data_IF_384696664116
#
_entry.id   IF_384696664116
#
_cell.length_a   1.000
_cell.length_b   1.000
_cell.length_c   1.000
_cell.angle_alpha   90.00
_cell.angle_beta   90.00
_cell.angle_gamma   90.00
#
_symmetry.space_group_name_H-M   'P 1'
#
loop_
_entity.id
_entity.type
_entity.pdbx_description
1 polymer ?
#
# COMPACT_ATOMS: atom_id res chain seq x y z
N UNK A 1 -39.52 -12.41 87.86
CA UNK A 1 -39.51 -11.08 86.49
C UNK A 1 -37.64 -11.26 86.62
N UNK A 2 -37.00 -11.32 85.49
CA UNK A 2 -35.92 -11.45 84.97
C UNK A 2 -34.50 -12.17 85.94
N UNK A 3 -33.88 -12.85 84.63
CA UNK A 3 -33.68 -13.24 84.00
C UNK A 3 -32.37 -13.65 84.08
N UNK A 4 -31.86 -15.10 83.43
CA UNK A 4 -30.52 -16.24 83.77
C UNK A 4 -29.47 -15.21 82.77
N UNK A 5 -28.35 -15.13 83.19
CA UNK A 5 -27.31 -14.69 81.86
C UNK A 5 -26.30 -15.97 81.87
N UNK A 6 -26.23 -16.38 80.17
CA UNK A 6 -25.65 -17.55 79.89
C UNK A 6 -24.38 -16.97 79.45
N UNK A 7 -23.11 -17.37 79.61
CA UNK A 7 -21.89 -17.67 78.82
C UNK A 7 -22.02 -17.73 77.73
N UNK A 8 -21.66 -17.11 76.71
CA UNK A 8 -21.02 -17.36 75.29
C UNK A 8 -19.58 -17.05 74.75
N UNK A 9 -18.98 -17.92 74.50
CA UNK A 9 -17.54 -17.69 73.95
C UNK A 9 -18.32 -17.71 72.28
N UNK A 10 -16.93 -16.46 71.82
CA UNK A 10 -17.38 -16.28 70.10
C UNK A 10 -16.17 -16.62 69.86
N UNK A 11 -16.03 -18.00 69.45
CA UNK A 11 -15.02 -18.09 68.38
C UNK A 11 -15.25 -17.71 67.31
N UNK A 12 -13.89 -16.08 67.01
CA UNK A 12 -13.61 -15.94 65.66
C UNK A 12 -13.08 -16.37 64.70
N UNK A 13 -13.66 -16.90 63.58
CA UNK A 13 -13.30 -17.46 62.57
C UNK A 13 -12.60 -16.36 61.70
N UNK A 14 -11.36 -16.34 61.70
CA UNK A 14 -10.77 -15.36 60.66
C UNK A 14 -10.67 -15.80 59.45
N UNK A 15 -11.84 -15.56 58.08
CA UNK A 15 -11.67 -15.64 56.88
C UNK A 15 -10.65 -14.50 56.43
N UNK A 16 -9.38 -15.26 55.71
CA UNK A 16 -8.48 -14.65 54.88
C UNK A 16 -9.01 -14.55 53.63
N UNK A 17 -8.92 -13.16 52.85
CA UNK A 17 -9.60 -13.35 51.44
C UNK A 17 -8.30 -13.84 50.83
N UNK A 18 -8.10 -15.21 50.60
CA UNK A 18 -7.66 -15.43 49.04
C UNK A 18 -7.84 -14.93 48.14
N UNK A 19 -6.99 -13.88 47.81
CA UNK A 19 -6.46 -13.09 46.26
C UNK A 19 -6.52 -14.24 45.33
N UNK A 20 -7.31 -15.01 45.26
CA UNK A 20 -7.35 -15.67 43.98
C UNK A 20 -6.68 -14.71 42.43
N UNK A 21 -5.35 -14.52 41.97
CA UNK A 21 -4.88 -14.31 40.85
C UNK A 21 -4.58 -15.50 39.94
N UNK A 22 -6.04 -15.55 39.63
CA UNK A 22 -6.21 -17.02 38.95
C UNK A 22 -6.34 -16.20 37.24
N UNK A 23 -5.55 -15.76 36.71
CA UNK A 23 -5.39 -14.69 35.48
C UNK A 23 -5.87 -16.42 34.51
N UNK A 24 -7.30 -16.82 34.67
CA UNK A 24 -7.60 -17.96 33.06
C UNK A 24 -7.06 -17.83 32.21
N UNK A 25 -6.39 -18.44 31.96
CA UNK A 25 -6.15 -18.17 30.39
C UNK A 25 -7.22 -18.35 29.34
N UNK A 26 -7.00 -16.78 28.71
CA UNK A 26 -7.76 -16.82 28.16
C UNK A 26 -8.68 -17.49 26.21
N UNK A 27 -9.43 -18.15 27.18
CA UNK A 27 -9.48 -19.21 25.35
C UNK A 27 -10.04 -18.43 24.42
N UNK A 28 -9.56 -17.08 24.22
CA UNK A 28 -9.70 -16.21 23.51
C UNK A 28 -8.67 -15.13 22.96
N UNK A 29 -8.12 -14.83 22.21
CA UNK A 29 -6.84 -14.03 21.86
C UNK A 29 -7.82 -12.44 22.20
N UNK A 30 -6.55 -11.86 22.43
CA UNK A 30 -6.16 -10.67 23.35
C UNK A 30 -5.63 -9.52 22.11
N UNK A 31 -5.78 -8.11 22.57
CA UNK A 31 -5.38 -7.02 22.02
C UNK A 31 -4.10 -7.07 21.70
N UNK A 32 -2.88 -7.08 23.42
CA UNK A 32 -1.77 -6.80 23.65
C UNK A 32 -1.21 -8.27 23.38
N UNK A 33 -1.64 -9.28 23.26
CA UNK A 33 -0.84 -10.52 23.12
C UNK A 33 -1.00 -10.64 21.46
N UNK A 34 -1.69 -10.97 20.84
CA UNK A 34 -2.42 -11.18 19.19
C UNK A 34 -2.61 -10.30 18.59
N UNK A 35 -3.40 -9.54 18.64
CA UNK A 35 -4.25 -8.30 17.54
C UNK A 35 -3.31 -7.46 17.53
N UNK A 36 -3.09 -6.78 18.43
CA UNK A 36 -1.60 -5.73 18.41
C UNK A 36 -1.02 -5.56 17.15
N UNK A 37 -0.49 -7.00 17.17
CA UNK A 37 0.80 -7.41 16.35
C UNK A 37 -0.13 -7.09 14.54
N UNK A 38 -1.17 -7.65 14.87
CA UNK A 38 -1.66 -8.04 13.31
C UNK A 38 -1.56 -6.58 12.63
N UNK A 39 -2.45 -5.45 13.84
CA UNK A 39 -2.65 -4.01 13.19
C UNK A 39 -1.69 -3.57 13.36
N UNK A 40 -0.46 -3.59 14.15
CA UNK A 40 0.67 -2.94 13.30
C UNK A 40 1.23 -3.36 12.32
N UNK A 41 1.17 -4.49 11.77
CA UNK A 41 1.85 -5.11 10.78
C UNK A 41 1.18 -4.60 9.45
N UNK A 42 -0.38 -4.78 9.26
CA UNK A 42 -0.99 -5.04 8.39
C UNK A 42 -2.21 -3.51 8.12
N UNK A 43 -2.24 -2.72 9.49
CA UNK A 43 -3.48 -1.49 9.39
C UNK A 43 -2.76 -0.20 9.88
N UNK A 44 -1.54 -0.29 10.40
CA UNK A 44 -0.84 1.27 11.13
C UNK A 44 -0.25 2.29 9.96
N UNK A 45 0.44 1.06 8.98
CA UNK A 45 1.10 1.96 7.69
C UNK A 45 -0.14 2.83 7.31
N UNK A 46 -1.68 2.62 7.08
CA UNK A 46 -2.22 3.43 6.16
C UNK A 46 -3.26 4.00 7.81
N UNK A 47 -3.37 3.75 8.96
CA UNK A 47 -4.10 4.03 9.50
C UNK A 47 -2.98 4.95 11.13
N UNK A 48 -2.64 5.43 10.78
CA UNK A 48 -2.01 6.28 11.76
C UNK A 48 -1.84 7.75 11.17
N UNK A 49 -1.54 8.23 12.41
CA UNK A 49 -1.75 10.61 12.16
C UNK A 49 -1.03 10.78 10.79
N UNK A 50 -1.98 11.21 9.66
CA UNK A 50 -1.15 11.67 8.56
C UNK A 50 -1.11 11.49 7.49
N UNK A 51 -1.51 10.18 7.35
CA UNK A 51 -1.91 8.78 6.51
C UNK A 51 -3.24 8.95 6.01
N UNK A 52 -3.76 8.32 4.99
CA UNK A 52 -4.53 8.01 4.34
C UNK A 52 -5.99 7.15 5.30
N UNK A 53 -5.58 6.51 6.36
CA UNK A 53 -6.37 6.00 7.31
C UNK A 53 -7.74 7.68 8.01
N UNK A 54 -8.85 7.21 7.71
CA UNK A 54 -9.57 8.18 8.36
C UNK A 54 -9.94 8.63 9.78
N UNK A 55 -8.90 7.47 10.47
CA UNK A 55 -8.83 6.98 11.72
C UNK A 55 -7.05 6.32 12.43
N UNK A 56 -7.16 6.87 13.93
CA UNK A 56 -5.43 6.37 13.74
C UNK A 56 -5.89 4.72 14.36
N UNK A 57 -4.78 3.74 14.39
CA UNK A 57 -4.91 2.69 15.15
C UNK A 57 -3.69 2.38 15.56
N UNK A 58 -3.03 3.32 16.16
CA UNK A 58 -1.95 3.40 16.90
C UNK A 58 -1.74 2.93 18.43
N UNK A 59 -2.97 2.74 19.37
CA UNK A 59 -3.55 2.25 19.97
C UNK A 59 -4.65 1.47 20.36
N UNK A 60 -4.90 0.94 21.84
CA UNK A 60 -5.72 -0.28 22.03
C UNK A 60 -7.27 0.84 22.25
N UNK A 61 -6.82 1.99 22.67
CA UNK A 61 -8.04 3.17 22.93
C UNK A 61 -8.65 3.19 21.72
N UNK A 62 -8.09 3.80 20.58
CA UNK A 62 -8.00 4.23 19.10
C UNK A 62 -8.61 3.31 18.49
N UNK A 63 -8.45 1.61 18.28
CA UNK A 63 -8.61 0.56 17.82
C UNK A 63 -9.88 0.00 17.81
N UNK A 64 -9.89 0.13 19.83
CA UNK A 64 -11.45 -1.09 20.28
C UNK A 64 -12.93 -0.09 19.91
N UNK A 65 -12.93 1.28 19.70
CA UNK A 65 -14.16 1.37 19.21
C UNK A 65 -14.52 1.21 17.82
N UNK A 66 -13.61 0.73 16.78
CA UNK A 66 -13.45 0.41 15.52
C UNK A 66 -13.78 -1.08 15.57
N UNK A 67 -13.56 -1.84 16.48
CA UNK A 67 -13.48 -3.48 16.75
C UNK A 67 -14.34 -4.46 15.62
N UNK A 68 -15.66 -3.73 15.69
CA UNK A 68 -16.83 -4.62 14.71
C UNK A 68 -17.19 -3.64 13.39
N UNK A 69 -16.04 -3.15 12.83
CA UNK A 69 -16.04 -2.55 11.51
C UNK A 69 -14.73 -3.23 11.14
N UNK A 70 -13.65 -3.33 11.69
CA UNK A 70 -12.49 -3.86 11.31
C UNK A 70 -13.15 -4.97 11.05
N UNK A 71 -14.00 -6.15 12.35
CA UNK A 71 -14.07 -7.24 12.20
C UNK A 71 -14.79 -7.31 10.52
N UNK A 72 -15.79 -6.90 10.35
CA UNK A 72 -16.45 -6.78 9.34
C UNK A 72 -15.56 -6.72 8.27
N UNK A 73 -14.93 -5.63 7.86
CA UNK A 73 -13.82 -5.37 6.50
C UNK A 73 -12.80 -6.44 5.83
N UNK A 74 -12.35 -7.12 7.45
CA UNK A 74 -11.04 -7.95 7.41
C UNK A 74 -12.38 -9.69 7.07
N UNK A 75 -13.37 -9.47 7.07
CA UNK A 75 -13.84 -10.74 6.56
C UNK A 75 -14.13 -10.49 5.38
N UNK A 76 -14.81 -9.41 4.85
CA UNK A 76 -15.14 -9.05 3.36
C UNK A 76 -13.91 -9.35 2.27
N UNK A 77 -12.82 -9.06 3.15
CA UNK A 77 -11.14 -8.77 2.35
C UNK A 77 -11.09 -7.31 1.61
N UNK A 78 -11.80 -6.36 2.18
CA UNK A 78 -11.79 -5.28 1.98
C UNK A 78 -10.39 -4.49 2.56
N UNK A 79 -10.24 -4.74 3.74
CA UNK A 79 -8.67 -4.18 4.55
C UNK A 79 -8.25 -5.36 4.99
N UNK A 80 -6.78 -5.14 4.83
CA UNK A 80 -6.11 -4.48 3.62
C UNK A 80 -6.13 -4.51 2.58
N UNK A 81 -6.42 -3.24 1.85
CA UNK A 81 -7.43 -2.93 0.78
C UNK A 81 -6.01 -3.78 -0.51
N UNK A 82 -6.10 -4.69 -0.90
CA UNK A 82 -5.39 -5.05 -1.84
C UNK A 82 -6.01 -6.26 -2.40
N UNK A 83 -6.64 -6.05 -3.78
CA UNK A 83 -7.39 -6.76 -4.15
C UNK A 83 -7.28 -7.56 -5.36
N UNK A 84 -5.84 -8.56 -4.43
CA UNK A 84 -5.54 -9.43 -5.27
C UNK A 84 -5.78 -10.97 -4.92
N UNK A 85 -7.20 -11.97 -5.69
CA UNK A 85 -7.85 -12.95 -5.46
C UNK A 85 -6.52 -14.01 -4.64
N UNK A 86 -7.42 -14.47 -3.47
CA UNK A 86 -6.54 -15.46 -2.32
C UNK A 86 -6.56 -17.14 -2.92
N UNK A 87 -6.61 -17.09 -4.11
CA UNK A 87 -6.77 -18.27 -4.75
C UNK A 87 -6.80 -18.50 -6.31
N UNK A 88 -6.73 -17.82 -6.78
CA UNK A 88 -6.13 -17.47 -8.23
C UNK A 88 -5.17 -17.10 -9.12
N UNK A 89 -4.27 -17.44 -9.72
CA UNK A 89 -3.29 -17.28 -10.50
C UNK A 89 -2.30 -17.43 -9.37
N UNK A 90 -0.75 -16.70 -9.33
CA UNK A 90 0.51 -16.85 -8.47
C UNK A 90 0.31 -16.45 -6.95
N UNK A 91 0.05 -17.03 -6.06
CA UNK A 91 0.10 -17.46 -4.40
C UNK A 91 0.71 -16.92 -3.99
N UNK A 92 1.94 -16.89 -4.13
CA UNK A 92 3.67 -16.39 -3.30
C UNK A 92 3.74 -15.68 -3.77
N UNK A 93 3.37 -14.71 -3.53
CA UNK A 93 3.72 -12.52 -3.71
C UNK A 93 4.67 -12.38 -3.13
N UNK A 94 5.50 -11.80 -3.40
CA UNK A 94 6.49 -11.30 -1.98
C UNK A 94 6.09 -9.59 -1.80
N UNK A 95 6.09 -10.09 -0.39
CA UNK A 95 5.31 -8.28 0.13
C UNK A 95 3.53 -8.29 -0.16
N UNK A 96 3.32 -10.13 0.21
CA UNK A 96 1.92 -10.24 -0.10
C UNK A 96 1.12 -9.69 1.26
N UNK A 97 -0.01 -8.59 0.95
CA UNK A 97 -0.47 -7.70 1.68
C UNK A 97 -1.88 -8.31 2.30
N UNK A 98 -2.07 -9.20 1.92
CA UNK A 98 -3.63 -10.24 2.24
C UNK A 98 -3.44 -10.40 3.99
N UNK A 99 -4.03 -10.34 4.70
CA UNK A 99 -4.45 -11.14 5.85
C UNK A 99 -4.66 -12.52 5.20
N UNK A 100 -3.92 -13.25 6.57
CA UNK A 100 -3.99 -14.90 6.47
C UNK A 100 -5.50 -14.97 6.85
N UNK A 101 -5.85 -16.51 6.73
CA UNK A 101 -7.03 -16.77 7.61
C UNK A 101 -6.93 -16.73 8.95
N UNK A 102 -6.24 -17.29 9.27
CA UNK A 102 -5.32 -17.30 10.95
C UNK A 102 -5.45 -15.59 11.51
N UNK A 103 -4.89 -14.69 10.80
CA UNK A 103 -5.15 -13.34 11.51
C UNK A 103 -6.32 -13.10 11.44
N UNK A 104 -7.10 -13.67 10.14
CA UNK A 104 -8.60 -13.02 10.00
C UNK A 104 -9.45 -13.66 11.38
N UNK A 105 -9.19 -14.43 11.27
CA UNK A 105 -9.85 -15.41 12.57
C UNK A 105 -9.48 -15.22 14.30
N UNK A 106 -7.78 -14.82 14.08
CA UNK A 106 -7.67 -13.84 15.17
C UNK A 106 -8.50 -12.39 15.88
N UNK A 107 -8.39 -11.97 14.74
CA UNK A 107 -9.00 -10.97 14.86
C UNK A 107 -10.74 -11.18 15.02
N UNK A 108 -11.20 -11.88 14.07
CA UNK A 108 -12.98 -12.13 14.91
C UNK A 108 -12.97 -12.90 15.97
N UNK A 109 -12.49 -13.64 16.54
CA UNK A 109 -12.34 -14.08 17.99
C UNK A 109 -12.31 -13.37 18.77
N UNK A 110 -11.33 -12.49 18.58
CA UNK A 110 -11.14 -11.00 19.58
C UNK A 110 -12.34 -10.15 19.68
N UNK A 111 -13.05 -9.62 18.41
CA UNK A 111 -14.00 -9.06 18.84
C UNK A 111 -15.02 -9.74 19.34
N UNK A 112 -15.38 -11.19 18.74
CA UNK A 112 -16.74 -11.60 19.20
C UNK A 112 -17.06 -12.09 20.89
N UNK A 113 -15.60 -11.94 21.33
CA UNK A 113 -14.97 -11.48 23.04
C UNK A 113 -15.04 -10.73 23.87
N UNK A 114 -15.32 -9.05 23.18
CA UNK A 114 -15.56 -8.24 22.73
C UNK A 114 -14.48 -7.29 22.98
N UNK A 115 -13.91 -7.71 22.73
CA UNK A 115 -12.51 -6.85 21.82
C UNK A 115 -11.68 -6.45 23.11
N UNK A 116 -11.61 -7.60 24.20
CA UNK A 116 -10.33 -7.35 25.57
C UNK A 116 -8.89 -7.26 24.93
N UNK A 117 -8.07 -5.86 26.18
CA UNK A 117 -7.20 -5.69 26.24
C UNK A 117 -6.09 -6.57 26.22
N UNK A 118 -6.49 -7.06 27.34
CA UNK A 118 -5.46 -8.50 27.28
C UNK A 118 -3.95 -8.10 28.52
N UNK A 119 -2.91 -8.57 28.36
CA UNK A 119 -1.77 -8.14 29.90
C UNK A 119 -1.00 -7.11 29.38
N UNK A 120 -1.23 -5.65 29.50
CA UNK A 120 -0.77 -4.91 28.16
C UNK A 120 0.96 -4.80 28.51
N UNK A 121 1.82 -5.92 29.62
CA UNK A 121 3.03 -6.11 29.28
C UNK A 121 3.65 -7.16 28.09
N UNK A 122 1.98 -8.02 27.41
CA UNK A 122 2.59 -8.46 26.28
C UNK A 122 2.62 -7.68 25.05
N UNK A 123 2.14 -6.58 25.10
CA UNK A 123 2.00 -4.99 23.91
C UNK A 123 3.66 -5.51 22.97
N UNK A 124 3.79 -5.75 22.22
CA UNK A 124 5.13 -5.64 21.45
C UNK A 124 5.23 -3.90 21.47
N UNK A 125 7.25 -3.68 21.12
CA UNK A 125 6.92 -2.46 20.98
C UNK A 125 6.22 -1.49 19.45
N UNK A 126 6.20 -0.02 20.08
CA UNK A 126 5.21 0.44 18.92
C UNK A 126 6.48 0.75 17.56
N UNK A 127 5.87 -0.25 16.70
CA UNK A 127 6.67 0.18 15.09
C UNK A 127 6.84 1.87 14.96
N UNK A 128 7.70 2.50 14.60
CA UNK A 128 8.40 3.11 13.78
C UNK A 128 8.05 3.34 12.42
N UNK A 129 6.98 4.09 11.96
CA UNK A 129 6.77 4.83 10.65
C UNK A 129 7.19 5.66 10.05
N UNK A 130 6.99 6.18 9.09
CA UNK A 130 7.72 7.21 8.41
C UNK A 130 6.77 8.29 8.24
N UNK A 131 7.03 9.71 8.38
CA UNK A 131 6.16 10.41 8.74
C UNK A 131 5.96 11.13 7.67
N UNK A 132 4.85 12.02 7.12
CA UNK A 132 4.23 12.43 6.24
C UNK A 132 5.22 13.19 5.46
N UNK A 133 5.33 13.24 4.39
CA UNK A 133 6.39 13.88 3.74
C UNK A 133 8.13 13.19 3.61
N UNK A 134 8.32 12.29 4.45
CA UNK A 134 9.96 11.28 4.77
C UNK A 134 9.61 10.41 3.64
N UNK A 135 10.77 10.05 3.15
CA UNK A 135 11.10 8.72 2.35
C UNK A 135 11.23 7.78 3.06
N UNK A 136 10.32 6.23 2.88
CA UNK A 136 10.05 5.26 3.34
C UNK A 136 11.02 4.23 3.60
N UNK A 137 11.55 4.65 1.82
CA UNK A 137 12.59 3.79 2.11
C UNK A 137 14.15 3.81 2.27
N UNK A 138 14.25 5.14 2.72
CA UNK A 138 15.55 5.72 3.22
C UNK A 138 15.65 4.95 4.75
N UNK A 139 14.66 4.49 5.03
CA UNK A 139 15.17 3.05 6.23
C UNK A 139 15.79 1.93 6.60
N UNK A 140 15.92 1.44 5.40
CA UNK A 140 16.37 0.48 4.48
C UNK A 140 17.89 0.76 3.20
N UNK A 141 17.71 1.73 2.71
CA UNK A 141 18.40 2.18 2.15
C UNK A 141 19.58 3.55 2.11
N UNK A 142 18.83 4.09 3.05
CA UNK A 142 19.49 5.72 3.44
C UNK A 142 18.58 6.45 2.44
N UNK A 143 19.22 7.92 2.06
CA UNK A 143 18.46 8.86 1.67
C UNK A 143 18.98 8.55 0.27
N UNK A 144 17.94 8.91 -0.62
CA UNK A 144 17.49 8.83 -2.60
C UNK A 144 19.26 9.41 -2.45
N UNK A 145 20.07 9.21 -3.47
CA UNK A 145 20.87 9.34 -4.46
C UNK A 145 20.81 10.18 -5.11
N UNK A 146 19.74 10.55 -5.70
CA UNK A 146 19.10 11.78 -6.65
C UNK A 146 17.83 12.21 -6.30
N UNK A 147 17.50 13.20 -6.08
CA UNK A 147 15.80 13.53 -6.19
C UNK A 147 15.61 14.55 -7.19
N UNK A 148 14.53 14.93 -7.97
CA UNK A 148 14.16 15.53 -8.62
C UNK A 148 12.38 16.00 -8.45
N UNK A 149 12.52 17.50 -8.78
CA UNK A 149 11.15 17.72 -8.25
C UNK A 149 10.54 18.72 -9.40
N UNK A 150 8.85 18.34 -9.40
CA UNK A 150 8.13 18.89 -10.08
C UNK A 150 8.58 20.65 -10.06
N UNK A 151 7.48 21.40 -11.16
CA UNK A 151 7.69 22.76 -10.90
C UNK A 151 6.43 22.85 -10.00
N UNK A 152 6.38 24.24 -9.20
CA UNK A 152 5.49 24.68 -8.72
C UNK A 152 4.11 24.63 -9.03
N UNK A 153 3.26 24.35 -8.20
CA UNK A 153 2.11 24.48 -8.73
C UNK A 153 1.20 24.79 -7.15
N UNK A 154 -0.22 25.94 -7.72
CA UNK A 154 -1.24 26.10 -6.85
C UNK A 154 -2.76 25.13 -6.76
N UNK A 155 -2.30 23.95 -5.72
CA UNK A 155 -3.55 23.29 -5.36
C UNK A 155 -4.73 24.13 -4.48
N UNK A 156 -5.71 24.09 -5.58
CA UNK A 156 -6.79 25.16 -4.83
C UNK A 156 -7.68 24.09 -3.44
N UNK A 157 -8.26 25.06 -2.59
CA UNK A 157 -8.88 23.84 -1.79
C UNK A 157 -10.16 23.25 -2.71
N UNK A 158 -10.51 23.51 -3.31
CA UNK A 158 -11.89 23.02 -3.97
C UNK A 158 -11.91 22.91 -5.31
N UNK A 159 -12.26 21.75 -6.05
CA UNK A 159 -12.93 21.91 -7.61
C UNK A 159 -13.10 20.55 -7.93
N UNK A 160 -12.68 20.33 -8.94
CA UNK A 160 -12.68 18.94 -9.45
C UNK A 160 -11.24 18.65 -9.96
N UNK A 161 -10.78 17.00 -10.59
CA UNK A 161 -9.76 16.89 -10.73
C UNK A 161 -8.67 17.45 -11.25
N UNK A 162 -7.53 18.23 -11.22
CA UNK A 162 -6.58 18.83 -11.67
C UNK A 162 -5.49 17.91 -12.20
N UNK A 163 -5.12 18.20 -13.52
CA UNK A 163 -3.64 17.28 -13.80
C UNK A 163 -2.66 18.83 -14.22
N UNK A 164 -1.53 18.37 -13.42
CA UNK A 164 -0.53 19.54 -13.25
C UNK A 164 0.74 18.15 -14.13
N UNK A 165 1.61 18.88 -15.48
CA UNK A 165 1.99 18.27 -16.36
C UNK A 165 3.38 18.77 -16.77
N UNK A 166 4.11 19.34 -15.76
CA UNK A 166 5.57 19.34 -16.12
C UNK A 166 6.70 19.12 -16.95
N UNK A 167 7.56 19.05 -17.60
CA UNK A 167 8.64 18.64 -17.88
C UNK A 167 9.83 19.35 -17.10
N UNK A 168 11.07 18.61 -16.13
CA UNK A 168 11.91 19.11 -15.81
C UNK A 168 13.09 18.52 -16.03
N UNK A 169 14.47 19.01 -15.84
CA UNK A 169 15.45 18.34 -16.58
C UNK A 169 16.12 17.70 -15.18
N UNK A 170 16.58 16.19 -15.51
CA UNK A 170 16.72 15.38 -14.70
C UNK A 170 17.95 16.04 -13.63
N UNK A 171 18.81 16.71 -14.41
CA UNK A 171 20.05 16.82 -13.75
C UNK A 171 20.95 14.99 -13.59
N UNK A 172 21.15 13.99 -14.43
CA UNK A 172 21.07 13.11 -14.59
C UNK A 172 22.65 12.98 -15.35
N UNK A 173 23.63 12.98 -14.81
CA UNK A 173 24.86 13.10 -15.68
C UNK A 173 25.12 11.69 -16.75
N UNK A 174 24.62 10.58 -16.08
CA UNK A 174 25.26 9.37 -16.96
C UNK A 174 24.09 8.27 -16.44
N UNK A 175 24.14 7.52 -17.64
CA UNK A 175 23.13 6.34 -17.47
C UNK A 175 23.61 5.32 -16.13
N UNK A 176 22.47 5.30 -14.89
CA UNK A 176 22.79 4.32 -14.12
C UNK A 176 21.51 3.41 -14.18
N UNK A 177 21.71 2.31 -13.52
CA UNK A 177 21.00 1.34 -13.02
C UNK A 177 19.92 1.87 -11.67
N UNK A 178 18.80 1.74 -12.10
CA UNK A 178 17.72 1.81 -10.33
C UNK A 178 18.18 0.66 -9.74
N UNK A 179 18.22 0.87 -8.70
CA UNK A 179 17.82 0.01 -7.29
C UNK A 179 16.55 -0.09 -6.69
N UNK A 180 15.90 1.38 -6.73
CA UNK A 180 14.70 1.33 -6.26
C UNK A 180 14.55 2.70 -6.59
N UNK A 181 12.73 3.33 -6.40
CA UNK A 181 12.05 4.14 -6.77
C UNK A 181 11.15 4.95 -5.71
N UNK A 182 11.04 5.76 -5.40
CA UNK A 182 9.77 6.54 -4.55
C UNK A 182 9.26 8.18 -4.87
N UNK A 183 8.16 8.30 -4.70
CA UNK A 183 7.41 9.37 -5.34
C UNK A 183 6.90 9.87 -3.96
N UNK A 184 7.47 11.01 -3.54
CA UNK A 184 7.10 11.33 -2.38
C UNK A 184 5.97 13.07 -2.60
N UNK A 185 4.88 13.18 -2.78
CA UNK A 185 4.10 14.10 -2.38
C UNK A 185 4.70 15.25 -1.32
N UNK A 186 4.53 16.82 -1.49
CA UNK A 186 4.45 17.45 -0.54
C UNK A 186 3.67 16.81 0.88
N UNK A 187 4.25 17.37 2.13
CA UNK A 187 3.52 17.17 3.26
C UNK A 187 1.76 17.91 3.27
N UNK A 188 2.10 19.39 2.72
CA UNK A 188 1.01 19.76 2.47
C UNK A 188 -0.31 19.39 1.75
N UNK A 189 0.72 18.76 0.68
CA UNK A 189 -0.41 18.32 -0.78
C UNK A 189 -1.06 16.73 -0.62
N UNK A 190 -0.11 16.24 0.68
CA UNK A 190 -0.37 14.40 0.58
C UNK A 190 -1.07 14.15 0.76
N UNK A 191 -2.43 14.59 1.21
CA UNK A 191 -4.25 14.51 1.06
C UNK A 191 -4.99 14.66 0.08
N UNK A 192 -4.27 15.65 -1.31
CA UNK A 192 -4.81 15.70 -2.11
C UNK A 192 -4.13 15.59 -3.72
N UNK A 193 -2.60 14.91 -3.47
CA UNK A 193 -2.01 14.56 -4.40
C UNK A 193 -2.48 12.67 -4.45
N UNK A 194 -3.23 12.70 -5.83
CA UNK A 194 -3.39 11.34 -5.77
C UNK A 194 -3.01 10.40 -6.70
N UNK A 195 -2.81 10.97 -7.53
CA UNK A 195 -1.48 10.29 -8.76
C UNK A 195 -0.48 11.55 -8.70
N UNK A 196 0.82 10.85 -9.09
CA UNK A 196 2.05 11.35 -9.44
C UNK A 196 2.65 11.00 -10.61
N UNK A 197 2.56 9.93 -11.59
CA UNK A 197 2.94 9.36 -12.62
C UNK A 197 4.06 10.34 -13.11
N UNK A 198 5.35 9.70 -13.30
CA UNK A 198 6.85 9.75 -13.92
C UNK A 198 7.39 9.10 -14.98
N UNK A 199 7.78 9.77 -16.26
CA UNK A 199 8.58 9.33 -16.67
C UNK A 199 9.77 9.77 -17.57
N UNK A 200 10.74 9.34 -17.66
CA UNK A 200 12.26 9.89 -18.27
C UNK A 200 11.58 10.19 -19.68
N UNK A 201 12.51 11.76 -20.49
CA UNK A 201 12.33 12.22 -21.58
C UNK A 201 13.70 12.26 -22.50
N UNK A 202 14.06 11.93 -23.44
CA UNK A 202 15.45 11.42 -23.77
C UNK A 202 15.66 12.19 -25.09
N UNK A 203 16.84 13.04 -25.69
CA UNK A 203 16.69 12.91 -27.41
C UNK A 203 16.95 11.80 -28.06
N UNK A 204 16.18 11.97 -29.17
CA UNK A 204 16.10 10.91 -30.19
C UNK A 204 17.33 11.30 -30.93
N UNK A 205 17.27 10.33 -32.19
CA UNK A 205 19.04 10.69 -33.15
C UNK A 205 18.89 12.50 -33.85
N UNK A 206 17.23 12.80 -34.13
CA UNK A 206 17.59 13.93 -34.51
C UNK A 206 17.31 14.98 -33.01
N UNK A 207 17.64 15.09 -32.18
CA UNK A 207 17.45 15.86 -30.83
C UNK A 207 16.19 16.06 -30.86
N UNK A 208 15.33 15.27 -30.97
CA UNK A 208 13.88 15.65 -30.62
C UNK A 208 13.46 14.72 -29.23
N UNK A 209 12.90 15.53 -28.41
CA UNK A 209 12.68 15.27 -27.11
C UNK A 209 11.73 13.88 -26.84
N UNK A 210 11.42 12.86 -26.85
CA UNK A 210 10.45 11.70 -26.63
C UNK A 210 10.36 10.70 -25.28
N UNK A 211 9.38 10.38 -25.18
CA UNK A 211 9.56 9.63 -23.73
C UNK A 211 10.57 8.34 -23.91
N UNK A 212 10.95 8.01 -23.18
CA UNK A 212 11.78 6.70 -22.80
C UNK A 212 11.51 5.91 -22.30
N UNK A 213 10.63 6.00 -21.30
CA UNK A 213 10.26 5.14 -20.32
C UNK A 213 9.85 5.21 -19.06
N UNK A 214 8.95 5.05 -18.38
CA UNK A 214 8.23 4.90 -17.44
C UNK A 214 9.30 4.81 -15.93
N UNK A 215 9.27 6.45 -15.21
CA UNK A 215 10.29 6.14 -14.20
C UNK A 215 9.42 5.51 -12.64
N UNK A 216 8.39 5.81 -12.18
CA UNK A 216 7.56 5.63 -11.64
C UNK A 216 6.24 5.85 -12.08
N UNK A 217 5.72 4.18 -11.04
CA UNK A 217 3.38 4.87 -11.34
C UNK A 217 3.51 5.38 -10.08
N UNK A 218 2.76 6.44 -9.32
CA UNK A 218 2.20 6.64 -8.05
C UNK A 218 0.71 6.67 -7.89
N UNK A 219 0.31 6.20 -6.64
CA UNK A 219 -1.03 6.26 -6.39
C UNK A 219 -0.64 6.61 -5.28
N UNK A 220 -2.03 7.23 -4.59
CA UNK A 220 -1.52 7.20 -2.87
C UNK A 220 -1.63 6.23 -2.07
N UNK A 221 -1.08 6.01 -1.00
CA UNK A 221 -0.87 4.86 -0.41
C UNK A 221 0.34 4.14 -0.93
N UNK A 222 0.45 4.30 -2.05
CA UNK A 222 2.21 3.10 -2.88
C UNK A 222 3.20 3.60 -1.94
N UNK A 223 3.97 3.05 -1.49
CA UNK A 223 5.37 3.05 -1.09
C UNK A 223 6.23 3.07 -1.32
N UNK A 224 6.42 2.78 -3.15
CA UNK A 224 8.00 3.10 -3.84
C UNK A 224 7.69 1.68 -4.43
N UNK A 225 8.92 1.42 -5.17
CA UNK A 225 9.26 0.78 -6.49
C UNK A 225 10.66 -0.22 -5.99
N UNK A 226 10.61 -1.42 -6.22
CA UNK A 226 12.12 -1.79 -6.03
C UNK A 226 12.41 -2.42 -7.46
N UNK A 227 12.95 -2.02 -8.00
CA UNK A 227 13.88 -2.91 -9.01
C UNK A 227 14.27 -4.11 -8.75
N UNK A 228 14.32 -5.58 -8.72
CA UNK A 228 14.55 -7.07 -8.79
C UNK A 228 16.17 -6.75 -9.17
N UNK A 229 16.55 -7.86 -7.82
CA UNK A 229 17.85 -8.60 -8.57
C UNK A 229 18.25 -8.81 -9.29
N UNK A 230 19.44 -8.37 -10.02
CA UNK A 230 19.98 -8.53 -11.43
C UNK A 230 19.35 -7.91 -12.38
N UNK A 231 18.61 -7.13 -12.25
CA UNK A 231 17.78 -6.36 -13.26
C UNK A 231 18.20 -4.84 -13.69
N UNK A 232 17.91 -3.95 -14.44
CA UNK A 232 18.39 -2.70 -14.59
C UNK A 232 17.45 -2.01 -15.04
N UNK A 233 16.35 -1.13 -14.46
CA UNK A 233 15.90 -0.01 -14.69
C UNK A 233 16.87 1.01 -15.12
N UNK A 234 17.26 1.93 -16.68
CA UNK A 234 18.13 2.65 -16.79
C UNK A 234 17.57 3.82 -16.33
N UNK A 235 18.56 5.36 -15.26
CA UNK A 235 17.70 6.29 -15.37
C UNK A 235 18.44 7.04 -16.44
N UNK A 236 18.22 7.56 -17.71
CA UNK A 236 19.43 7.72 -18.55
C UNK A 236 19.65 9.28 -18.33
N UNK A 237 21.19 9.68 -18.79
CA UNK A 237 21.97 10.85 -18.68
C UNK A 237 21.42 11.86 -19.47
N UNK A 238 21.45 12.83 -19.11
CA UNK A 238 20.86 14.09 -19.67
C UNK A 238 19.31 14.40 -20.56
N UNK A 239 18.38 13.11 -19.24
CA UNK A 239 17.23 13.21 -19.40
C UNK A 239 16.57 14.25 -18.68
N UNK A 240 15.08 14.51 -18.85
CA UNK A 240 13.93 15.28 -18.24
C UNK A 240 13.64 14.42 -17.52
N UNK A 241 12.28 14.77 -16.62
CA UNK A 241 10.91 13.88 -15.97
C UNK A 241 10.10 14.73 -16.53
N UNK A 242 9.20 14.05 -17.06
CA UNK A 242 7.74 14.32 -17.66
C UNK A 242 7.23 13.81 -16.19
N UNK A 243 6.37 14.46 -15.69
CA UNK A 243 5.29 14.49 -14.81
C UNK A 243 3.45 14.45 -14.94
N UNK A 244 2.91 13.70 -14.07
CA UNK A 244 1.24 14.05 -14.75
C UNK A 244 1.06 13.42 -13.36
N UNK A 245 0.84 14.89 -12.66
CA UNK A 245 0.60 14.37 -11.14
C UNK A 245 -1.53 14.93 -11.41
N UNK A 246 -1.69 13.97 -10.52
CA UNK A 246 -3.51 14.26 -10.32
C UNK A 246 -3.74 14.88 -8.91
N UNK A 247 -4.30 16.05 -8.90
CA UNK A 247 -5.01 16.20 -7.73
C UNK A 247 -6.40 16.47 -7.36
N UNK A 248 -7.15 15.37 -6.38
CA UNK A 248 -7.89 15.76 -5.64
C UNK A 248 -7.92 17.00 -5.00
N UNK A 249 -8.77 17.66 -4.88
CA UNK A 249 -8.57 19.16 -3.87
C UNK A 249 -9.61 18.35 -2.41
N UNK A 250 -8.87 18.40 -1.53
CA UNK A 250 -9.42 17.27 0.06
C UNK A 250 -9.85 18.89 1.04
N UNK A 251 -10.56 20.00 0.19
CA UNK A 251 -10.63 20.68 1.30
C UNK A 251 -9.56 22.07 1.69
N UNK A 252 -8.45 22.02 1.26
CA UNK A 252 -7.18 22.27 1.20
C UNK A 252 -6.70 23.31 0.44
N UNK A 253 -6.14 24.89 0.74
CA UNK A 253 -5.34 25.10 -0.77
C UNK A 253 -4.00 24.92 -0.30
N UNK A 254 -3.18 24.89 -0.60
CA UNK A 254 -1.67 24.34 -1.11
C UNK A 254 -0.89 25.27 -2.14
N UNK A 255 -0.66 26.48 -1.61
CA UNK A 255 0.11 27.28 -2.90
C UNK A 255 2.02 26.58 -2.77
N UNK A 256 1.99 26.54 -4.10
CA UNK A 256 3.77 26.20 -4.76
C UNK A 256 3.98 24.84 -3.82
N UNK A 257 3.38 24.15 -4.59
CA UNK A 257 2.93 22.32 -4.56
C UNK A 257 4.11 21.95 -4.90
N UNK A 258 5.09 20.58 -4.37
CA UNK A 258 5.93 20.62 -5.91
C UNK A 258 5.49 18.96 -5.16
N UNK A 259 5.85 17.70 -6.01
CA UNK A 259 6.14 16.38 -5.75
C UNK A 259 7.68 16.16 -6.05
N UNK A 260 8.26 15.21 -5.63
CA UNK A 260 9.51 15.00 -5.50
C UNK A 260 9.44 13.29 -5.89
N UNK A 261 10.44 13.26 -6.92
CA UNK A 261 11.08 11.98 -7.06
C UNK A 261 12.74 11.48 -6.35
N UNK A 262 11.97 10.35 -5.44
CA UNK A 262 13.65 10.01 -5.58
C UNK A 262 13.70 8.57 -6.15
N UNK A 263 15.82 8.84 -6.71
CA UNK A 263 16.21 7.24 -6.87
C UNK A 263 17.22 6.82 -6.37
N UNK A 264 17.42 5.91 -5.75
CA UNK A 264 18.53 4.96 -5.54
C UNK A 264 19.10 4.29 -6.56
N UNK A 265 20.37 4.76 -6.70
CA UNK A 265 21.21 3.57 -7.70
C UNK A 265 21.52 2.29 -7.32
N UNK A 266 22.14 1.47 -8.16
CA UNK A 266 22.91 0.03 -7.30
C UNK A 266 24.17 0.26 -7.05
N UNK A 267 24.88 -0.25 -6.35
CA UNK A 267 26.05 -0.17 -5.75
C UNK A 267 27.46 -0.13 -7.41
N UNK A 268 28.17 -0.08 -7.01
CA UNK A 268 29.22 0.25 -7.83
C UNK A 268 30.01 -0.88 -8.19
N UNK A 269 29.48 -1.83 -7.59
CA UNK A 269 29.99 -3.50 -7.97
C UNK A 269 28.90 -4.15 -8.68
N UNK A 270 27.76 -3.59 -8.88
CA UNK A 270 26.66 -4.01 -9.90
C UNK A 270 26.75 -4.24 -11.18
N UNK A 271 27.05 -5.69 -11.58
CA UNK A 271 27.24 -6.17 -12.82
C UNK A 271 26.13 -5.69 -13.71
N UNK A 272 26.15 -4.08 -14.43
CA UNK A 272 25.25 -3.56 -15.32
C UNK A 272 25.41 -4.67 -16.67
N UNK A 273 26.06 -5.14 -17.20
CA UNK A 273 26.25 -5.75 -18.55
C UNK A 273 25.64 -7.01 -18.44
N UNK A 274 25.49 -7.84 -17.52
CA UNK A 274 24.72 -9.18 -16.97
C UNK A 274 23.38 -8.89 -16.62
N UNK A 275 23.15 -8.04 -16.70
CA UNK A 275 21.58 -7.55 -15.70
C UNK A 275 20.80 -7.68 -17.01
N UNK A 276 19.66 -7.95 -16.32
CA UNK A 276 18.22 -8.38 -17.46
C UNK A 276 17.44 -6.60 -17.45
N UNK A 277 17.20 -6.93 -18.77
CA UNK A 277 16.49 -4.56 -18.93
C UNK A 277 15.33 -5.11 -18.07
N UNK A 278 14.88 -4.19 -17.52
CA UNK A 278 13.78 -3.80 -16.90
C UNK A 278 12.76 -2.33 -17.15
N UNK A 279 11.77 -2.78 -17.30
CA UNK A 279 10.62 -1.43 -17.66
C UNK A 279 9.46 -1.76 -16.90
N UNK A 280 8.96 -0.62 -16.42
CA UNK A 280 7.43 -0.23 -16.04
C UNK A 280 6.59 0.09 -17.41
N UNK A 281 5.93 -0.53 -18.14
CA UNK A 281 4.64 -0.21 -19.09
C UNK A 281 3.67 0.01 -18.77
N UNK A 282 2.51 0.52 -19.48
CA UNK A 282 1.47 -0.09 -19.23
C UNK A 282 0.78 -0.70 -20.68
N UNK A 283 0.23 -1.57 -20.53
CA UNK A 283 -0.45 -2.65 -21.57
C UNK A 283 -1.78 -2.38 -21.60
N UNK A 284 -2.01 -1.49 -22.65
CA UNK A 284 -3.95 -1.16 -22.87
C UNK A 284 -4.62 -2.46 -23.29
N UNK A 285 -5.86 -2.08 -22.83
CA UNK A 285 -6.87 -3.05 -23.09
C UNK A 285 -6.66 -2.87 -25.02
N UNK A 286 -7.72 -3.48 -25.89
CA UNK A 286 -8.23 -3.48 -27.08
C UNK A 286 -9.41 -2.48 -26.91
N UNK A 287 -9.62 -1.37 -27.83
CA UNK A 287 -10.33 -0.28 -27.82
C UNK A 287 -9.83 0.70 -27.96
N UNK A 288 -8.53 1.30 -27.63
CA UNK A 288 -8.06 2.55 -27.83
C UNK A 288 -8.56 3.62 -27.16
N UNK A 289 -9.46 3.36 -26.58
CA UNK A 289 -9.64 4.88 -25.56
C UNK A 289 -11.48 4.78 -25.19
N UNK A 290 -12.21 4.65 -26.47
CA UNK A 290 -13.61 4.91 -25.95
C UNK A 290 -14.62 3.56 -25.96
N UNK A 291 -14.88 3.04 -24.68
CA UNK A 291 -15.89 2.17 -24.24
C UNK A 291 -17.40 2.68 -24.32
N UNK A 292 -18.41 2.28 -24.94
CA UNK A 292 -19.62 2.88 -24.78
C UNK A 292 -20.06 1.72 -23.92
N UNK A 293 -20.72 2.03 -22.47
CA UNK A 293 -21.61 1.05 -21.56
C UNK A 293 -22.18 2.00 -21.65
N UNK A 294 -23.71 1.28 -21.81
CA UNK A 294 -25.14 1.88 -21.40
C UNK A 294 -25.15 1.40 -20.26
N UNK A 295 -26.14 2.55 -19.88
CA UNK A 295 -26.87 2.55 -18.75
C UNK A 295 -27.38 1.15 -18.06
N UNK A 296 -26.85 0.59 -17.13
CA UNK A 296 -26.59 -0.87 -16.85
C UNK A 296 -26.44 -2.15 -17.33
N UNK A 297 -26.05 -1.32 -18.74
CA UNK A 297 -25.03 -2.64 -19.60
C UNK A 297 -23.56 -3.02 -18.60
N UNK A 298 -23.14 -4.27 -19.51
CA UNK A 298 -21.95 -4.48 -19.06
C UNK A 298 -20.84 -4.81 -20.56
N UNK A 299 -19.53 -4.27 -19.98
CA UNK A 299 -18.81 -4.90 -21.26
C UNK A 299 -17.64 -5.66 -20.81
N UNK A 300 -16.75 -6.61 -21.61
CA UNK A 300 -15.71 -6.86 -21.19
C UNK A 300 -14.91 -6.84 -22.16
N UNK A 301 -13.70 -6.24 -22.63
CA UNK A 301 -12.76 -6.27 -23.25
C UNK A 301 -11.62 -6.69 -23.01
N UNK A 302 -10.47 -7.07 -23.52
CA UNK A 302 -9.02 -7.56 -23.46
C UNK A 302 -8.13 -7.07 -24.14
N UNK A 303 -6.61 -7.10 -23.49
CA UNK A 303 -6.00 -6.87 -24.55
C UNK A 303 -4.55 -8.00 -24.88
N UNK A 304 -3.54 -7.38 -26.20
CA UNK A 304 -2.87 -8.93 -26.27
C UNK A 304 -1.88 -8.10 -26.22
N UNK A 305 -0.68 -8.71 -25.72
CA UNK A 305 0.41 -8.24 -26.43
C UNK A 305 1.59 -9.64 -26.15
N UNK A 306 2.69 -9.40 -26.81
CA UNK A 306 3.47 -10.82 -27.10
C UNK A 306 5.23 -10.33 -26.96
N UNK A 307 6.23 -11.15 -26.87
CA UNK A 307 7.17 -10.69 -26.42
C UNK A 307 7.74 -12.09 -27.35
N UNK A 308 9.13 -11.60 -27.78
CA UNK A 308 9.69 -12.71 -29.28
C UNK A 308 11.01 -13.04 -28.08
N UNK A 309 11.17 -12.73 -26.61
CA UNK A 309 11.95 -13.51 -26.01
C UNK A 309 11.38 -14.24 -24.62
N UNK A 310 11.85 -15.20 -23.84
CA UNK A 310 11.32 -15.23 -22.13
C UNK A 310 11.33 -13.61 -21.52
N UNK A 311 10.29 -13.52 -20.80
CA UNK A 311 9.90 -12.65 -20.17
C UNK A 311 10.02 -13.09 -18.65
N UNK A 312 10.25 -11.75 -17.66
CA UNK A 312 9.76 -12.29 -15.82
C UNK A 312 8.81 -10.86 -15.82
N UNK A 313 7.92 -11.25 -15.12
CA UNK A 313 7.08 -10.37 -14.47
C UNK A 313 7.25 -10.15 -12.93
N UNK A 314 7.84 -9.38 -13.16
CA UNK A 314 8.28 -8.49 -11.91
C UNK A 314 6.41 -8.49 -10.45
N UNK A 315 5.46 -7.78 -11.43
CA UNK A 315 4.98 -6.64 -10.74
C UNK A 315 3.88 -6.84 -11.76
N UNK A 316 2.39 -6.52 -11.14
CA UNK A 316 1.48 -6.44 -12.11
C UNK A 316 0.07 -5.69 -11.32
N UNK A 317 -0.47 -4.48 -11.67
CA UNK A 317 -1.47 -3.50 -11.54
C UNK A 317 -2.39 -3.59 -12.28
N UNK A 318 -3.76 -4.07 -11.54
CA UNK A 318 -5.07 -3.38 -12.59
C UNK A 318 -5.16 -2.12 -12.38
N UNK A 319 -5.70 -1.36 -13.54
CA UNK A 319 -6.12 -0.15 -13.23
C UNK A 319 -7.33 0.27 -14.14
N UNK A 320 -8.58 0.44 -13.06
CA UNK A 320 -9.69 0.78 -14.07
C UNK A 320 -10.35 2.06 -13.40
N UNK A 321 -11.26 2.32 -13.70
CA UNK A 321 -12.01 3.36 -13.28
C UNK A 321 -13.25 3.05 -12.68
N UNK A 322 -14.00 4.30 -12.10
CA UNK A 322 -15.48 3.73 -11.25
C UNK A 322 -16.52 2.77 -11.96
N UNK A 323 -16.60 2.39 -13.18
CA UNK A 323 -16.97 1.15 -13.71
C UNK A 323 -16.55 -0.10 -13.69
N UNK A 324 -15.18 -0.10 -13.29
CA UNK A 324 -14.53 -1.52 -13.31
C UNK A 324 -15.04 -2.43 -12.08
N UNK A 325 -15.17 -3.83 -12.56
CA UNK A 325 -15.33 -4.83 -11.69
C UNK A 325 -14.12 -5.41 -11.42
N UNK A 326 -13.81 -6.34 -12.29
CA UNK A 326 -12.75 -7.15 -12.38
C UNK A 326 -11.75 -7.04 -13.58
N UNK A 327 -10.54 -7.56 -12.61
CA UNK A 327 -9.23 -7.84 -14.07
C UNK A 327 -8.50 -8.37 -13.95
N UNK A 328 -8.13 -9.36 -15.23
CA UNK A 328 -6.98 -11.08 -14.60
C UNK A 328 -6.04 -10.38 -16.01
N UNK A 329 -4.85 -11.27 -15.17
CA UNK A 329 -3.73 -11.57 -16.27
C UNK A 329 -3.90 -12.74 -16.82
N UNK A 330 -3.51 -12.85 -18.15
CA UNK A 330 -3.58 -14.51 -18.37
C UNK A 330 -2.03 -14.91 -19.37
N UNK A 331 -1.53 -15.62 -19.55
CA UNK A 331 -0.38 -16.15 -20.24
C UNK A 331 -1.30 -17.47 -21.33
N UNK A 332 -1.90 -16.69 -22.74
CA UNK A 332 -1.74 -17.13 -23.92
C UNK A 332 -0.90 -18.25 -24.47
N UNK A 333 -1.08 -19.37 -24.56
CA UNK A 333 -0.12 -20.40 -24.75
C UNK A 333 -0.51 -20.49 -27.47
N UNK A 334 -0.47 -19.65 -27.83
CA UNK A 334 -0.73 -19.97 -29.05
C UNK A 334 -0.70 -21.15 -29.80
N UNK A 335 0.30 -22.32 -29.57
CA UNK A 335 0.38 -23.95 -30.16
C UNK A 335 -0.49 -23.73 -30.21
N UNK A 336 -1.19 -24.19 -28.78
CA UNK A 336 -1.62 -25.12 -28.26
C UNK A 336 -3.22 -24.67 -27.86
N UNK A 337 -3.49 -23.80 -27.90
CA UNK A 337 -4.58 -22.73 -27.40
C UNK A 337 -4.67 -22.57 -25.73
N UNK A 338 -4.30 -23.02 -24.76
CA UNK A 338 -3.77 -23.27 -23.35
C UNK A 338 -3.97 -21.37 -23.03
N UNK A 339 -4.99 -21.35 -21.89
CA UNK A 339 -4.48 -20.12 -20.84
C UNK A 339 -4.56 -20.32 -19.45
N UNK A 340 -3.95 -19.40 -18.77
CA UNK A 340 -2.90 -19.85 -17.69
C UNK A 340 -3.52 -18.64 -17.10
N UNK A 341 -4.37 -18.22 -15.89
CA UNK A 341 -4.29 -17.22 -14.77
C UNK A 341 -3.48 -17.31 -13.82
N UNK A 342 -2.40 -15.86 -14.39
CA UNK A 342 -1.89 -15.91 -13.41
C UNK A 342 -1.60 -14.92 -12.52
N UNK A 343 -2.42 -13.88 -12.44
CA UNK A 343 -3.64 -13.10 -11.59
C UNK A 343 -4.87 -12.32 -12.12
N UNK A 344 -5.19 -12.17 -10.45
CA UNK A 344 -7.06 -12.50 -10.80
C UNK A 344 -7.07 -10.70 -9.69
N UNK A 345 -7.86 -10.22 -10.00
CA UNK A 345 -8.51 -9.06 -8.82
C UNK A 345 -10.36 -9.03 -9.31
N UNK A 346 -11.04 -9.71 -8.55
CA UNK A 346 -12.33 -10.16 -8.70
C UNK A 346 -13.50 -8.94 -8.32
N UNK A 347 -12.65 -8.28 -7.10
CA UNK A 347 -13.18 -7.11 -6.52
C UNK A 347 -12.98 -5.89 -6.86
N UNK A 348 -12.84 -5.29 -7.63
CA UNK A 348 -11.59 -3.85 -7.84
C UNK A 348 -12.26 -2.78 -7.17
N UNK A 349 -12.06 -2.16 -6.78
CA UNK A 349 -12.50 -0.47 -6.26
C UNK A 349 -11.59 0.51 -6.75
N UNK A 350 -12.28 1.39 -7.24
CA UNK A 350 -11.32 2.92 -7.78
C UNK A 350 -10.96 4.02 -6.61
N UNK A 351 -11.46 3.84 -5.55
CA UNK A 351 -10.95 3.90 -3.86
C UNK A 351 -9.45 3.92 -3.79
N UNK A 352 -8.97 2.38 -4.52
CA UNK A 352 -7.87 2.12 -4.16
C UNK A 352 -5.98 1.44 -5.84
N UNK A 353 -5.67 2.12 -5.52
CA UNK A 353 -5.01 1.87 -6.87
C UNK A 353 -3.26 1.28 -6.40
N UNK A 354 -2.94 -0.28 -5.81
CA UNK A 354 -2.02 -0.29 -5.77
C UNK A 354 -0.96 -1.85 -6.75
#
# INVERSE_FOLDING_TARGET
MNKRKLAGLISALAFTPALAGAQTAADHPTYAKEVSRIIQDNCQICHQPGQIGPMSFTSYEEVRPWAPLIRMKVMEREMPPYQYDADIGVQHLKNDWRLSAEDIGTIVAWVDAGAPMGNPEELPPPKDFPAVGEWRLAAELGPPDHTIQSTPWNVPANGQDLWWEPEVDSGIAENRCIKAVETLPSKAAHGSTHHANSHFITQDENGEWVTYGRLSEFAFGKLGEKVPKGACRTAPANSKVGWSIHYYPDGKAVPNDQVTVGIWYQDEDFDEESAYPQDLRAYNLSGGGDFLIPPHGKLMTQGFHSFDHPVRLDSWQPHLHLRGVAMSMEVFYPETGKREVISQASNWNAGWNH
#
